data_IF_037503888996
#
_entry.id   IF_037503888996
#
_cell.length_a   1.000
_cell.length_b   1.000
_cell.length_c   1.000
_cell.angle_alpha   90.00
_cell.angle_beta   90.00
_cell.angle_gamma   90.00
#
_symmetry.space_group_name_H-M   'P 1'
#
loop_
_entity.id
_entity.type
_entity.pdbx_description
1 polymer ?
#
# COMPACT_ATOMS: atom_id res chain seq x y z
N UNK A 1 -2.22 13.38 -1.25
CA UNK A 1 -1.72 13.58 -2.37
C UNK A 1 -1.93 13.49 -3.60
N UNK A 2 -2.11 13.60 -4.71
CA UNK A 2 -2.44 13.15 -5.87
C UNK A 2 -1.86 12.51 -7.07
N UNK A 3 -2.12 11.17 -7.26
CA UNK A 3 -1.13 10.12 -8.14
C UNK A 3 -1.67 10.00 -9.28
N UNK A 4 -1.03 10.43 -10.17
CA UNK A 4 -1.85 10.17 -11.80
C UNK A 4 -1.68 8.78 -12.63
N UNK A 5 -2.37 8.43 -13.26
CA UNK A 5 -1.59 7.12 -13.76
C UNK A 5 -1.58 7.43 -14.94
N UNK A 6 -0.11 6.56 -15.84
CA UNK A 6 1.03 7.27 -16.72
C UNK A 6 0.09 6.99 -17.93
N UNK A 7 -0.53 5.76 -17.82
CA UNK A 7 -0.98 4.93 -19.15
C UNK A 7 -2.50 5.84 -19.88
N UNK A 8 -3.50 6.10 -18.81
CA UNK A 8 -4.72 6.72 -18.96
C UNK A 8 -5.08 8.07 -17.85
N UNK A 9 -4.12 8.79 -17.56
CA UNK A 9 -4.02 10.09 -17.01
C UNK A 9 -5.22 10.56 -16.15
N UNK A 10 -5.88 9.07 -15.58
CA UNK A 10 -6.63 9.38 -14.30
C UNK A 10 -6.20 9.47 -12.83
N UNK A 11 -6.64 10.77 -12.52
CA UNK A 11 -6.18 11.28 -10.92
C UNK A 11 -6.82 10.42 -9.76
N UNK A 12 -6.15 10.30 -8.83
CA UNK A 12 -6.38 9.63 -7.35
C UNK A 12 -6.03 10.15 -6.08
N UNK A 13 -6.89 10.47 -5.45
CA UNK A 13 -6.58 11.45 -4.35
C UNK A 13 -6.35 10.02 -2.96
N UNK A 14 -4.55 10.12 -2.55
CA UNK A 14 -4.34 9.02 -1.80
C UNK A 14 -4.06 9.74 -0.75
N UNK A 15 -3.63 8.86 0.30
CA UNK A 15 -3.17 8.99 1.75
C UNK A 15 -1.54 9.37 1.72
N UNK A 16 -0.91 10.53 1.86
CA UNK A 16 0.77 10.15 1.57
C UNK A 16 1.42 9.65 2.62
N UNK A 17 0.36 8.72 3.81
CA UNK A 17 1.14 8.17 4.56
C UNK A 17 1.12 6.64 4.32
N UNK A 18 0.17 5.90 3.26
CA UNK A 18 0.10 4.96 2.48
C UNK A 18 1.64 4.43 1.55
N UNK A 19 2.04 5.28 1.28
CA UNK A 19 3.51 5.39 0.29
C UNK A 19 4.35 5.39 1.10
N UNK A 20 4.50 5.65 2.52
CA UNK A 20 5.92 5.53 2.83
C UNK A 20 7.00 4.45 2.44
N UNK A 21 8.40 5.18 2.15
CA UNK A 21 9.46 3.87 1.81
C UNK A 21 8.50 3.49 0.35
N UNK A 22 7.70 3.64 -0.41
CA UNK A 22 8.03 3.30 -2.03
C UNK A 22 6.84 2.47 -1.83
N UNK A 23 5.97 2.45 -2.71
CA UNK A 23 4.64 1.48 -3.08
C UNK A 23 4.26 1.25 -4.49
N UNK A 24 4.17 -0.02 -4.75
CA UNK A 24 3.16 -0.19 -6.06
C UNK A 24 1.81 -0.31 -6.05
N UNK A 25 1.62 0.79 -6.85
CA UNK A 25 0.09 1.23 -7.10
C UNK A 25 -0.55 0.83 -8.45
N UNK A 26 -1.74 0.50 -8.55
CA UNK A 26 -2.76 0.25 -9.35
C UNK A 26 -3.54 0.52 -9.76
N UNK A 27 -3.74 0.83 -11.11
CA UNK A 27 -5.21 2.00 -11.60
C UNK A 27 -6.29 1.30 -11.49
N UNK A 28 -7.47 1.57 -10.66
CA UNK A 28 -8.65 1.34 -10.68
C UNK A 28 -9.55 1.50 -12.44
N UNK A 29 -9.50 2.34 -13.29
CA UNK A 29 -9.56 2.52 -14.63
C UNK A 29 -9.19 1.46 -15.23
N UNK A 30 -7.82 1.30 -15.98
CA UNK A 30 -7.39 0.98 -16.72
C UNK A 30 -6.33 -0.54 -16.16
N UNK A 31 -6.21 -0.65 -15.30
CA UNK A 31 -5.17 -1.84 -14.42
C UNK A 31 -3.98 -1.42 -14.23
N UNK A 32 -3.61 -0.54 -14.75
CA UNK A 32 -1.95 -0.36 -15.22
C UNK A 32 -1.51 -0.20 -13.75
N UNK A 33 -0.06 -1.15 -13.54
CA UNK A 33 0.71 -0.78 -12.23
C UNK A 33 2.21 -0.36 -12.31
N UNK A 34 2.14 0.73 -11.82
CA UNK A 34 3.51 1.26 -11.53
C UNK A 34 4.03 1.52 -9.86
N UNK A 35 5.40 2.19 -9.85
CA UNK A 35 5.94 1.99 -8.70
C UNK A 35 5.65 3.70 -8.25
N UNK A 36 5.42 4.01 -6.70
CA UNK A 36 5.17 4.94 -6.39
C UNK A 36 6.08 5.54 -5.77
N UNK A 37 6.97 6.06 -5.87
CA UNK A 37 7.94 6.96 -4.42
C UNK A 37 7.64 8.09 -3.97
N UNK A 38 7.93 7.72 -2.59
CA UNK A 38 7.56 8.70 -1.19
C UNK A 38 7.68 9.75 -2.12
N UNK A 39 6.85 10.82 -0.84
CA UNK A 39 6.83 12.35 -0.50
C UNK A 39 8.51 12.83 -0.17
N UNK A 40 9.23 13.61 -0.80
CA UNK A 40 10.32 13.80 -0.61
C UNK A 40 10.31 14.99 0.74
N UNK A 41 9.13 15.32 1.37
CA UNK A 41 9.07 16.13 2.58
C UNK A 41 8.99 14.88 3.92
N UNK A 42 9.28 13.83 3.56
CA UNK A 42 9.83 13.09 4.36
C UNK A 42 11.23 13.03 5.11
N UNK A 43 11.67 13.55 6.57
CA UNK A 43 12.81 13.74 6.81
C UNK A 43 13.76 12.61 6.33
N UNK A 44 14.39 12.15 5.97
CA UNK A 44 15.49 11.33 5.74
C UNK A 44 16.02 11.11 7.17
N UNK A 45 15.90 10.65 8.22
CA UNK A 45 17.00 10.30 9.11
C UNK A 45 18.36 10.39 8.71
N UNK A 46 19.13 11.17 8.30
CA UNK A 46 20.40 10.93 7.96
C UNK A 46 21.04 10.09 9.28
N UNK A 47 21.29 8.68 8.86
CA UNK A 47 22.20 8.02 9.45
C UNK A 47 23.72 8.60 9.80
N UNK A 48 23.91 8.95 11.67
CA UNK A 48 25.13 9.60 11.35
C UNK A 48 26.42 8.50 11.21
N UNK A 49 27.49 9.14 10.06
CA UNK A 49 28.16 8.21 9.98
C UNK A 49 29.21 7.64 11.02
N UNK A 50 29.42 6.51 10.93
CA UNK A 50 30.07 5.79 12.06
C UNK A 50 31.30 6.83 11.92
N UNK A 51 31.90 7.32 12.70
CA UNK A 51 33.13 7.83 13.09
C UNK A 51 34.06 7.02 13.25
N UNK A 52 35.05 6.43 12.31
CA UNK A 52 35.64 5.42 12.30
C UNK A 52 37.27 5.78 12.95
N UNK A 53 37.11 5.90 13.94
CA UNK A 53 38.32 6.91 14.88
C UNK A 53 38.00 6.06 16.29
N UNK A 54 38.39 4.88 16.56
CA UNK A 54 39.27 4.60 17.51
C UNK A 54 39.73 3.22 17.95
N UNK A 55 40.80 2.80 17.33
CA UNK A 55 41.89 1.52 17.85
C UNK A 55 43.00 1.92 18.07
N UNK A 56 43.69 1.47 19.35
CA UNK A 56 43.18 0.24 20.35
C UNK A 56 43.54 0.28 21.72
N UNK A 57 43.15 -0.69 22.35
CA UNK A 57 43.83 -0.90 23.50
C UNK A 57 43.63 -2.82 24.30
N UNK A 58 44.43 -3.35 23.15
CA UNK A 58 44.83 -4.71 23.63
C UNK A 58 45.07 -4.71 25.34
N UNK A 59 44.74 -5.78 26.01
CA UNK A 59 45.22 -6.76 27.49
C UNK A 59 44.29 -5.82 28.59
N UNK A 60 43.28 -6.73 28.96
CA UNK A 60 43.91 -6.77 30.70
C UNK A 60 42.22 -8.39 29.99
N UNK A 61 43.15 -9.58 29.79
CA UNK A 61 43.43 -10.83 30.26
C UNK A 61 41.92 -11.63 30.62
N UNK A 62 41.75 -12.50 29.97
CA UNK A 62 41.42 -13.76 30.65
C UNK A 62 40.28 -13.96 31.29
N UNK A 63 39.08 -14.71 31.59
CA UNK A 63 38.70 -15.93 31.23
C UNK A 63 37.83 -16.51 32.21
N UNK A 64 36.85 -17.57 31.84
CA UNK A 64 35.56 -17.82 31.78
C UNK A 64 35.00 -18.25 32.99
N UNK A 65 33.79 -17.66 33.68
CA UNK A 65 32.90 -18.94 34.53
C UNK A 65 31.48 -18.81 34.48
N UNK A 66 31.32 -20.08 33.64
CA UNK A 66 30.44 -20.68 33.68
C UNK A 66 29.41 -21.21 34.57
N UNK A 67 28.51 -20.44 34.78
CA UNK A 67 27.29 -20.74 35.96
C UNK A 67 26.49 -21.02 34.96
N UNK A 68 25.85 -22.70 35.51
CA UNK A 68 24.93 -23.23 34.87
C UNK A 68 23.64 -22.59 35.24
N UNK A 69 22.84 -22.28 34.38
CA UNK A 69 21.36 -21.73 34.25
C UNK A 69 20.63 -23.33 35.06
N UNK A 70 19.74 -23.12 36.21
CA UNK A 70 19.57 -24.09 36.92
C UNK A 70 17.98 -23.87 35.91
N UNK A 71 17.41 -24.56 35.08
CA UNK A 71 15.84 -24.67 34.89
C UNK A 71 15.18 -24.40 36.09
N UNK A 72 13.97 -23.73 36.40
CA UNK A 72 13.10 -24.10 37.52
C UNK A 72 12.18 -23.43 36.85
N UNK A 73 10.71 -23.77 36.35
CA UNK A 73 9.42 -23.89 35.97
C UNK A 73 8.58 -23.32 37.25
N UNK A 74 8.06 -22.50 36.95
CA UNK A 74 6.64 -22.21 37.09
C UNK A 74 5.97 -21.28 36.28
N UNK A 75 5.44 -21.98 35.53
CA UNK A 75 3.70 -21.87 35.36
C UNK A 75 3.17 -20.10 35.63
N UNK A 76 2.22 -20.09 34.59
CA UNK A 76 1.35 -19.35 34.72
C UNK A 76 0.39 -19.78 33.19
N UNK A 77 -0.09 -20.96 33.18
CA UNK A 77 -1.68 -20.91 32.22
C UNK A 77 -2.30 -20.34 33.05
N UNK A 78 -2.46 -19.13 32.06
CA UNK A 78 -3.85 -17.66 31.82
C UNK A 78 -3.41 -16.92 31.10
N UNK A 79 -4.21 -16.37 29.78
CA UNK A 79 -5.47 -16.88 29.79
C UNK A 79 -5.57 -16.42 28.24
N UNK A 80 -6.30 -17.06 27.05
CA UNK A 80 -6.40 -16.72 25.92
C UNK A 80 -7.59 -15.35 25.43
N UNK A 81 -6.36 -13.85 25.78
CA UNK A 81 -7.29 -12.88 25.81
C UNK A 81 -7.90 -12.89 24.07
N UNK A 82 -8.95 -13.22 24.14
CA UNK A 82 -10.53 -12.92 23.13
C UNK A 82 -10.18 -11.58 22.27
N UNK A 83 -9.67 -11.69 21.54
CA UNK A 83 -9.33 -10.04 21.13
C UNK A 83 -10.31 -9.70 20.33
N UNK A 84 -11.20 -8.93 20.53
CA UNK A 84 -12.43 -8.52 20.06
C UNK A 84 -12.50 -8.04 18.21
N UNK A 85 -13.28 -9.11 17.77
CA UNK A 85 -13.52 -8.85 16.36
C UNK A 85 -13.85 -7.51 16.08
N UNK A 86 -12.97 -6.81 15.33
CA UNK A 86 -13.51 -5.20 15.13
C UNK A 86 -12.61 -5.24 14.20
N UNK A 87 -12.21 -5.90 13.17
CA UNK A 87 -11.90 -5.44 11.81
C UNK A 87 -13.35 -4.80 11.75
N UNK A 88 -13.25 -3.57 11.86
CA UNK A 88 -14.55 -2.32 10.73
C UNK A 88 -13.66 -2.63 9.85
N UNK A 89 -14.54 -3.11 9.23
CA UNK A 89 -14.53 -2.82 7.09
C UNK A 89 -14.65 -1.27 7.00
N UNK A 90 -13.23 -0.99 6.93
CA UNK A 90 -12.71 -0.02 5.70
C UNK A 90 -13.68 0.01 4.44
N UNK A 91 -14.60 0.47 4.12
CA UNK A 91 -14.89 1.12 2.45
C UNK A 91 -14.08 1.36 2.18
N UNK A 92 -13.09 0.06 1.43
CA UNK A 92 -12.08 0.07 0.48
C UNK A 92 -12.71 0.35 -1.27
N UNK A 93 -12.72 1.90 -1.04
CA UNK A 93 -13.13 2.35 -2.56
C UNK A 93 -13.04 1.75 -3.64
N UNK A 94 -14.52 0.99 -3.54
CA UNK A 94 -15.25 0.49 -4.94
C UNK A 94 -14.41 0.88 -6.39
N UNK A 95 -14.05 0.51 -7.05
CA UNK A 95 -13.87 0.91 -8.37
C UNK A 95 -14.82 1.39 -9.53
N UNK A 96 -15.11 2.53 -9.38
CA UNK A 96 -16.35 3.06 -10.34
C UNK A 96 -15.75 2.35 -11.62
N UNK A 97 -16.81 1.07 -11.85
CA UNK A 97 -16.91 0.78 -13.24
C UNK A 97 -17.33 2.23 -14.50
N UNK A 98 -16.31 2.50 -15.23
CA UNK A 98 -17.31 3.62 -15.83
C UNK A 98 -18.35 3.23 -16.42
N UNK A 99 -19.61 3.42 -16.35
CA UNK A 99 -20.56 3.13 -17.30
C UNK A 99 -20.52 3.03 -18.59
N UNK A 100 -20.63 2.06 -19.31
CA UNK A 100 -20.31 2.08 -20.66
C UNK A 100 -21.43 3.10 -21.84
N UNK A 101 -20.50 4.05 -22.13
CA UNK A 101 -21.33 5.46 -22.68
C UNK A 101 -21.27 4.38 -23.87
N UNK A 102 -20.87 3.82 -24.33
CA UNK A 102 -21.16 2.89 -25.83
C UNK A 102 -22.36 1.78 -25.80
N UNK A 103 -22.82 1.62 -24.76
CA UNK A 103 -24.24 1.35 -24.68
C UNK A 103 -25.21 2.48 -24.89
N UNK A 104 -25.01 3.41 -24.68
CA UNK A 104 -25.78 4.47 -25.19
C UNK A 104 -25.54 4.97 -26.79
N UNK A 105 -24.52 5.07 -27.37
CA UNK A 105 -24.23 5.11 -28.11
C UNK A 105 -24.69 3.99 -29.61
N UNK A 106 -24.89 2.94 -29.28
CA UNK A 106 -25.23 2.03 -30.12
C UNK A 106 -26.92 1.81 -30.15
N UNK A 107 -27.63 2.20 -28.55
CA UNK A 107 -29.22 2.48 -28.53
C UNK A 107 -29.60 3.35 -29.31
N UNK A 108 -28.74 4.84 -29.14
CA UNK A 108 -28.86 5.92 -30.17
C UNK A 108 -28.91 6.01 -31.66
N UNK A 109 -27.96 4.87 -32.04
CA UNK A 109 -27.87 4.41 -33.92
C UNK A 109 -29.40 3.40 -34.44
N UNK A 110 -29.77 2.74 -33.09
CA UNK A 110 -30.60 1.66 -33.73
C UNK A 110 -31.72 1.63 -33.26
N UNK A 111 -31.80 3.14 -32.73
CA UNK A 111 -32.79 4.38 -32.41
C UNK A 111 -33.65 5.71 -33.86
N UNK A 112 -32.43 5.85 -34.20
CA UNK A 112 -32.19 6.76 -35.57
C UNK A 112 -32.71 5.58 -36.97
N UNK A 113 -32.19 4.41 -36.41
CA UNK A 113 -32.04 3.39 -37.95
C UNK A 113 -33.52 3.31 -38.07
N UNK A 114 -34.39 2.81 -37.30
CA UNK A 114 -35.65 2.45 -37.39
C UNK A 114 -36.40 3.87 -37.36
N UNK A 115 -36.47 4.53 -36.71
CA UNK A 115 -37.10 6.04 -36.81
C UNK A 115 -37.09 6.65 -38.34
N UNK A 116 -35.35 6.52 -39.11
CA UNK A 116 -35.09 7.31 -40.35
C UNK A 116 -35.83 6.08 -41.43
N UNK A 117 -35.93 4.50 -41.30
CA UNK A 117 -36.77 3.47 -41.88
C UNK A 117 -37.85 3.78 -42.18
N UNK A 118 -38.49 4.41 -40.81
CA UNK A 118 -40.03 4.36 -41.17
C UNK A 118 -40.55 5.63 -41.49
N UNK A 119 -39.72 6.47 -42.25
CA UNK A 119 -39.67 8.03 -43.11
C UNK A 119 -39.97 7.85 -44.15
N UNK A 120 -38.87 6.74 -45.00
CA UNK A 120 -38.61 6.96 -46.24
C UNK A 120 -39.65 5.75 -46.93
N UNK A 121 -40.41 5.33 -46.03
CA UNK A 121 -41.55 4.30 -46.75
C UNK A 121 -42.85 4.89 -46.24
#
# INVERSE_FOLDING_TARGET
MILSCPSCKTRYNVDPAALRGGKSVRCAQCGNKWHQDPPDDLPILLEPEPELDREPDLDSETEPETKPNPETGETVEADPVEVPDVVQSCPANQPQKPVSRLGWVVLAIVVVSILGAGIIF
#
